data_IF_432842189184
#
_entry.id   IF_432842189184
#
_cell.length_a   1.000
_cell.length_b   1.000
_cell.length_c   1.000
_cell.angle_alpha   90.00
_cell.angle_beta   90.00
_cell.angle_gamma   90.00
#
_symmetry.space_group_name_H-M   'P 1'
#
loop_
_entity.id
_entity.type
_entity.pdbx_description
1 polymer ?
#
# COMPACT_ATOMS: atom_id res chain seq x y z
N UNK A 1 -36.44 -41.19 7.32
CA UNK A 1 -35.50 -40.81 5.75
C UNK A 1 -36.87 -41.18 5.27
N UNK A 2 -36.59 -39.86 4.30
CA UNK A 2 -37.54 -40.16 2.33
C UNK A 2 -37.70 -38.51 2.08
N UNK A 3 -37.35 -37.44 2.45
CA UNK A 3 -37.89 -36.58 2.01
C UNK A 3 -36.96 -35.72 0.84
N UNK A 4 -35.65 -36.02 1.34
CA UNK A 4 -34.56 -35.42 0.09
C UNK A 4 -34.13 -35.93 -1.08
N UNK A 5 -34.48 -36.90 -0.92
CA UNK A 5 -34.46 -37.57 -2.57
C UNK A 5 -35.32 -36.94 -3.82
N UNK A 6 -36.37 -36.65 -3.51
CA UNK A 6 -37.42 -36.35 -4.16
C UNK A 6 -37.25 -34.92 -4.56
N UNK A 7 -36.51 -33.96 -3.69
CA UNK A 7 -36.55 -32.39 -3.89
C UNK A 7 -35.11 -32.81 -4.92
N UNK A 8 -34.92 -33.62 -5.08
CA UNK A 8 -33.22 -34.25 -5.88
C UNK A 8 -33.61 -34.17 -7.19
N UNK A 9 -34.76 -35.05 -7.67
CA UNK A 9 -35.22 -35.27 -8.86
C UNK A 9 -35.80 -34.01 -9.72
N UNK A 10 -36.22 -33.05 -9.02
CA UNK A 10 -37.06 -31.47 -9.09
C UNK A 10 -36.07 -30.68 -10.07
N UNK A 11 -35.00 -30.57 -10.55
CA UNK A 11 -33.90 -30.17 -10.47
C UNK A 11 -33.70 -30.05 -12.11
N UNK A 12 -34.36 -29.82 -12.94
CA UNK A 12 -33.81 -29.54 -14.49
C UNK A 12 -32.22 -29.16 -15.00
N UNK A 13 -31.77 -30.02 -15.71
CA UNK A 13 -30.70 -29.58 -15.92
C UNK A 13 -30.22 -28.29 -16.06
N UNK A 14 -29.21 -27.57 -15.51
CA UNK A 14 -28.58 -26.27 -15.94
C UNK A 14 -27.14 -26.54 -16.61
N UNK A 15 -26.58 -26.12 -18.01
CA UNK A 15 -25.63 -26.13 -18.37
C UNK A 15 -24.72 -25.14 -18.03
N UNK A 16 -23.75 -25.37 -17.60
CA UNK A 16 -22.43 -24.30 -16.91
C UNK A 16 -20.85 -25.11 -17.13
N UNK A 17 -20.40 -24.24 -17.71
CA UNK A 17 -19.12 -23.94 -18.36
C UNK A 17 -18.02 -24.93 -17.68
N UNK A 18 -18.38 -24.64 -16.34
CA UNK A 18 -17.06 -25.12 -15.32
C UNK A 18 -17.09 -26.36 -14.98
N UNK A 19 -16.78 -27.53 -15.50
CA UNK A 19 -17.09 -29.10 -15.11
C UNK A 19 -15.55 -29.41 -14.40
N UNK A 20 -14.64 -28.86 -13.97
CA UNK A 20 -13.80 -29.17 -13.10
C UNK A 20 -13.08 -28.13 -12.26
N UNK A 21 -13.80 -28.27 -11.03
CA UNK A 21 -12.78 -26.98 -9.79
C UNK A 21 -11.78 -26.58 -10.03
N UNK A 22 -11.62 -25.58 -10.01
CA UNK A 22 -10.36 -24.90 -9.59
C UNK A 22 -9.68 -25.05 -8.30
N UNK A 23 -9.13 -25.66 -8.00
CA UNK A 23 -7.69 -25.13 -6.86
C UNK A 23 -7.82 -23.46 -6.81
N UNK A 24 -7.87 -23.34 -4.75
CA UNK A 24 -8.04 -22.30 -4.71
C UNK A 24 -6.76 -21.62 -4.49
N UNK A 25 -5.92 -20.47 -5.62
CA UNK A 25 -5.25 -19.57 -5.65
C UNK A 25 -5.48 -18.86 -4.75
N UNK A 26 -4.37 -18.75 -3.56
CA UNK A 26 -4.45 -17.31 -2.39
C UNK A 26 -5.27 -16.17 -3.29
N UNK A 27 -6.43 -16.23 -2.56
CA UNK A 27 -7.29 -14.76 -2.76
C UNK A 27 -6.50 -14.07 -1.93
N UNK A 28 -5.88 -12.64 -2.59
CA UNK A 28 -5.30 -11.57 -1.72
C UNK A 28 -7.14 -10.76 -1.44
N UNK A 29 -7.22 -10.87 -0.38
CA UNK A 29 -8.36 -10.01 -0.34
C UNK A 29 -8.57 -8.43 -0.65
N UNK A 30 -9.67 -8.63 -1.61
CA UNK A 30 -9.96 -7.89 -1.63
C UNK A 30 -10.93 -7.19 -0.98
N UNK A 31 -10.77 -6.86 -0.32
CA UNK A 31 -11.44 -5.97 0.74
C UNK A 31 -12.41 -5.17 -0.04
N UNK A 32 -13.82 -5.40 -0.15
CA UNK A 32 -14.60 -4.14 -0.47
C UNK A 32 -15.34 -3.38 0.54
N UNK A 33 -14.05 -2.59 0.64
CA UNK A 33 -14.48 -1.04 1.30
C UNK A 33 -15.41 -0.04 0.84
N UNK A 34 -16.59 -0.39 0.91
CA UNK A 34 -17.15 0.55 0.57
C UNK A 34 -16.39 1.91 0.46
N UNK A 35 -15.54 2.68 -0.41
CA UNK A 35 -15.24 4.06 -0.28
C UNK A 35 -15.50 4.95 0.26
N UNK A 36 -14.70 4.98 1.54
CA UNK A 36 -15.14 6.19 2.41
C UNK A 36 -15.18 7.12 1.33
N UNK A 37 -16.44 7.96 1.88
CA UNK A 37 -16.69 9.24 1.30
C UNK A 37 -15.56 9.99 1.51
N UNK A 38 -14.80 10.39 0.33
CA UNK A 38 -13.60 11.08 0.06
C UNK A 38 -12.98 12.51 0.80
N UNK A 39 -12.18 12.24 1.67
CA UNK A 39 -12.06 13.28 2.35
C UNK A 39 -12.35 14.53 2.48
N UNK A 40 -13.32 15.37 2.14
CA UNK A 40 -13.77 16.73 1.63
C UNK A 40 -12.69 17.84 2.68
N UNK A 41 -11.99 17.98 1.82
CA UNK A 41 -10.92 19.05 2.28
C UNK A 41 -11.61 20.39 2.66
N UNK A 42 -11.62 20.60 3.94
CA UNK A 42 -11.99 21.99 4.58
C UNK A 42 -10.45 22.53 4.32
N UNK A 43 -10.64 23.48 3.03
CA UNK A 43 -9.47 24.43 3.39
C UNK A 43 -10.06 25.47 4.89
N UNK A 44 -8.71 25.79 5.11
CA UNK A 44 -9.16 26.97 5.90
C UNK A 44 -8.92 28.23 5.16
N UNK A 45 -9.29 29.54 5.60
CA UNK A 45 -9.40 30.72 4.86
C UNK A 45 -8.28 31.37 3.94
N UNK A 46 -6.65 30.90 4.64
CA UNK A 46 -5.76 31.21 4.10
C UNK A 46 -5.35 30.63 2.87
N UNK A 47 -5.88 29.31 3.09
CA UNK A 47 -6.29 28.47 2.20
C UNK A 47 -6.67 28.65 0.79
N UNK A 48 -8.19 29.19 1.13
CA UNK A 48 -8.66 29.27 -0.03
C UNK A 48 -8.62 30.58 -0.35
N UNK A 49 -7.69 31.89 -0.04
CA UNK A 49 -7.02 32.89 -0.76
C UNK A 49 -6.01 32.30 -1.46
N UNK A 50 -5.25 31.60 -1.04
CA UNK A 50 -3.85 31.07 -2.23
C UNK A 50 -4.99 30.48 -3.35
N UNK A 51 -6.25 29.37 -2.83
CA UNK A 51 -6.55 28.99 -3.96
C UNK A 51 -7.65 30.07 -4.66
N UNK A 52 -7.96 30.87 -4.73
CA UNK A 52 -8.16 32.33 -5.31
C UNK A 52 -7.62 32.76 -6.05
N UNK A 53 -6.44 33.59 -5.67
CA UNK A 53 -5.29 34.17 -5.82
C UNK A 53 -4.48 33.35 -7.16
N UNK A 54 -4.36 31.82 -6.81
CA UNK A 54 -3.67 31.37 -8.19
C UNK A 54 -4.79 31.38 -8.94
N UNK A 55 -6.10 30.70 -8.61
CA UNK A 55 -7.22 31.08 -10.05
C UNK A 55 -6.87 32.37 -10.85
N UNK A 56 -6.72 33.41 -10.10
CA UNK A 56 -6.80 34.27 -10.97
C UNK A 56 -5.82 34.84 -11.60
N UNK A 57 -4.61 33.46 -11.90
CA UNK A 57 -3.21 33.85 -12.57
C UNK A 57 -2.93 32.28 -13.72
N UNK A 58 -4.03 31.92 -13.71
CA UNK A 58 -4.32 30.82 -14.65
C UNK A 58 -4.92 31.15 -15.83
N UNK A 59 -4.09 31.74 -16.95
CA UNK A 59 -4.40 31.80 -18.30
C UNK A 59 -4.21 30.46 -19.21
N UNK A 60 -6.02 30.73 -19.74
CA UNK A 60 -6.13 29.34 -20.71
C UNK A 60 -6.03 29.52 -22.19
N UNK A 61 -5.25 30.71 -22.30
CA UNK A 61 -5.03 31.40 -23.58
C UNK A 61 -3.69 30.53 -23.82
N UNK A 62 -2.82 30.29 -22.53
CA UNK A 62 -1.65 30.02 -22.78
C UNK A 62 -1.50 28.63 -22.73
N UNK A 63 -1.57 28.00 -24.08
CA UNK A 63 -1.49 26.40 -24.30
C UNK A 63 -0.32 25.91 -23.40
N UNK A 64 1.17 26.50 -23.00
CA UNK A 64 2.17 25.90 -22.73
C UNK A 64 1.47 25.70 -20.71
N UNK A 65 0.88 26.72 -20.66
CA UNK A 65 0.22 26.69 -18.84
C UNK A 65 -0.49 25.42 -19.10
N UNK A 66 -1.36 25.60 -19.56
CA UNK A 66 -2.73 23.65 -19.65
C UNK A 66 -1.81 22.93 -19.67
N UNK A 67 -1.02 22.85 -20.94
CA UNK A 67 -0.59 21.36 -20.77
C UNK A 67 0.28 21.39 -20.17
N UNK A 68 1.33 21.74 -19.28
CA UNK A 68 1.84 21.63 -17.41
C UNK A 68 0.99 21.30 -16.38
N UNK A 69 -0.32 22.24 -16.61
CA UNK A 69 -1.16 22.19 -15.19
C UNK A 69 -0.98 21.00 -14.83
N UNK A 70 -0.83 21.29 -13.48
CA UNK A 70 -0.73 20.19 -12.23
C UNK A 70 0.01 19.37 -12.07
N UNK A 71 1.25 18.84 -13.99
CA UNK A 71 2.22 17.88 -13.57
C UNK A 71 2.99 17.95 -12.97
N UNK A 72 3.88 19.45 -12.18
CA UNK A 72 4.64 19.00 -11.14
C UNK A 72 4.11 18.08 -9.60
N UNK A 73 2.73 18.24 -9.56
CA UNK A 73 2.00 16.92 -8.65
C UNK A 73 1.80 16.07 -8.73
N UNK A 74 1.59 15.69 -9.97
CA UNK A 74 1.65 14.27 -10.67
C UNK A 74 3.03 13.37 -10.69
N UNK A 75 4.04 14.11 -11.25
CA UNK A 75 5.21 13.62 -11.17
C UNK A 75 5.78 13.27 -9.40
N UNK A 76 5.35 14.11 -8.59
CA UNK A 76 5.23 13.76 -7.40
C UNK A 76 4.65 12.57 -6.51
N UNK A 77 3.93 12.39 -7.56
CA UNK A 77 2.94 11.24 -6.63
C UNK A 77 3.51 9.77 -7.38
N UNK A 78 3.94 9.90 -9.22
CA UNK A 78 4.90 8.79 -9.52
C UNK A 78 6.18 8.54 -8.79
N UNK A 79 6.45 9.83 -8.58
CA UNK A 79 8.23 9.65 -7.90
C UNK A 79 8.08 8.96 -6.57
N UNK A 80 6.84 9.50 -5.83
CA UNK A 80 6.40 8.75 -4.58
C UNK A 80 6.39 7.59 -4.79
N UNK A 81 5.30 6.82 -5.91
CA UNK A 81 4.76 5.24 -5.75
C UNK A 81 6.13 4.44 -6.17
N UNK A 82 7.03 4.79 -6.76
CA UNK A 82 8.24 3.91 -7.19
C UNK A 82 9.19 4.07 -6.12
N UNK A 83 9.55 5.09 -5.07
CA UNK A 83 10.09 4.69 -4.02
C UNK A 83 9.46 4.30 -2.93
N UNK A 84 8.02 4.16 -3.02
CA UNK A 84 7.60 3.33 -1.88
C UNK A 84 7.54 1.68 -2.53
N UNK A 85 7.02 1.21 -3.46
CA UNK A 85 6.93 0.07 -4.44
C UNK A 85 8.48 -0.54 -4.34
N UNK A 86 9.11 0.11 -4.53
CA UNK A 86 10.71 -0.47 -4.99
C UNK A 86 11.62 -1.29 -3.16
N UNK A 87 11.17 0.01 -1.65
CA UNK A 87 11.54 -0.25 -0.50
C UNK A 87 10.47 -1.71 0.05
N UNK A 88 9.29 -1.98 -0.47
CA UNK A 88 8.44 -2.84 0.07
C UNK A 88 8.02 -4.27 -0.40
N UNK A 89 8.33 -4.11 -1.92
CA UNK A 89 7.80 -5.37 -2.56
C UNK A 89 8.99 -6.14 -2.34
N UNK A 90 10.49 -5.75 -1.79
CA UNK A 90 11.69 -6.78 -2.08
C UNK A 90 12.08 -7.01 -0.97
N UNK A 91 11.22 -7.67 -0.05
CA UNK A 91 11.33 -7.81 1.36
C UNK A 91 10.62 -9.28 1.79
N UNK A 92 11.16 -10.31 1.24
CA UNK A 92 10.33 -11.76 1.67
C UNK A 92 10.02 -11.70 3.20
N UNK A 93 8.34 -11.85 3.38
CA UNK A 93 8.00 -11.97 4.63
C UNK A 93 8.54 -12.97 5.08
N UNK A 94 8.48 -14.30 3.72
CA UNK A 94 8.78 -15.78 3.79
C UNK A 94 9.87 -16.55 4.30
N UNK A 95 10.89 -15.08 4.21
CA UNK A 95 12.35 -15.48 4.93
C UNK A 95 12.34 -15.35 6.26
N UNK A 96 11.61 -15.04 6.68
CA UNK A 96 11.56 -14.17 8.33
C UNK A 96 10.33 -15.29 8.84
N UNK A 97 9.71 -15.95 8.19
CA UNK A 97 8.45 -16.95 8.44
C UNK A 97 9.30 -18.19 9.07
N UNK A 98 10.19 -18.60 7.65
CA UNK A 98 11.08 -19.93 7.38
C UNK A 98 11.99 -19.92 8.62
N UNK A 99 12.50 -18.39 9.21
CA UNK A 99 13.90 -18.59 10.18
C UNK A 99 12.87 -18.73 11.35
N UNK A 100 11.69 -17.65 11.97
CA UNK A 100 11.11 -18.07 13.46
C UNK A 100 10.75 -19.59 12.96
N UNK A 101 10.09 -20.08 12.07
CA UNK A 101 9.96 -21.69 11.61
C UNK A 101 10.77 -22.52 12.30
N UNK A 102 12.34 -22.09 11.29
CA UNK A 102 13.58 -22.54 11.65
C UNK A 102 14.08 -22.79 13.14
N UNK A 103 13.79 -21.84 13.91
CA UNK A 103 13.76 -21.95 15.68
C UNK A 103 12.81 -22.76 16.16
N UNK A 104 11.62 -22.41 16.02
CA UNK A 104 10.79 -23.61 16.14
C UNK A 104 11.11 -24.62 16.18
N UNK A 105 11.45 -25.22 14.74
CA UNK A 105 11.78 -26.79 14.47
C UNK A 105 12.70 -27.15 15.32
N UNK A 106 14.49 -26.16 15.33
CA UNK A 106 15.36 -26.67 16.26
C UNK A 106 14.83 -27.00 17.50
N UNK A 107 13.95 -26.16 18.10
CA UNK A 107 13.44 -26.03 19.54
C UNK A 107 12.87 -27.62 19.70
N UNK A 108 11.88 -28.26 18.66
CA UNK A 108 10.95 -29.19 18.58
C UNK A 108 12.07 -30.62 18.59
N UNK A 109 13.30 -30.66 17.92
CA UNK A 109 13.95 -31.65 17.52
C UNK A 109 14.89 -31.55 18.94
N UNK A 110 15.15 -30.84 19.55
CA UNK A 110 15.75 -31.17 20.85
C UNK A 110 14.57 -31.54 22.01
N UNK A 111 13.16 -30.88 22.33
CA UNK A 111 12.24 -31.87 23.09
C UNK A 111 12.09 -33.20 22.71
N UNK A 112 12.24 -33.66 21.09
CA UNK A 112 11.44 -35.29 21.26
C UNK A 112 12.58 -36.00 21.05
N UNK A 113 13.89 -35.61 21.19
CA UNK A 113 14.75 -36.41 21.21
C UNK A 113 15.41 -37.18 23.01
N UNK A 114 14.70 -36.04 23.54
CA UNK A 114 14.46 -36.56 25.18
C UNK A 114 13.54 -37.19 25.46
N UNK A 115 12.33 -37.28 25.22
CA UNK A 115 11.07 -38.29 24.78
C UNK A 115 11.26 -39.68 24.38
N UNK A 116 11.86 -39.20 23.70
CA UNK A 116 12.42 -41.05 22.37
C UNK A 116 13.66 -41.84 23.23
N UNK A 117 13.78 -41.32 24.82
CA UNK A 117 14.67 -42.58 25.20
C UNK A 117 13.67 -42.94 26.50
N UNK A 118 12.52 -43.22 26.52
CA UNK A 118 12.02 -43.82 27.71
C UNK A 118 12.05 -45.53 27.31
N UNK A 119 12.50 -46.35 28.33
CA UNK A 119 12.30 -47.37 29.05
C UNK A 119 13.78 -48.67 28.87
N UNK A 120 14.25 -48.60 27.26
CA UNK A 120 15.03 -49.24 27.19
C UNK A 120 16.38 -49.41 26.91
N UNK A 121 17.21 -48.18 27.44
CA UNK A 121 18.60 -47.49 27.40
C UNK A 121 19.76 -48.01 28.58
N UNK A 122 19.21 -48.10 29.43
CA UNK A 122 20.36 -48.16 30.75
C UNK A 122 21.15 -49.39 30.32
N UNK A 123 22.54 -49.02 30.89
CA UNK A 123 23.95 -49.76 30.27
C UNK A 123 24.71 -49.48 29.34
N UNK A 124 25.44 -48.01 29.17
CA UNK A 124 26.26 -47.98 28.40
C UNK A 124 27.09 -47.01 28.51
N UNK A 125 27.81 -46.47 28.85
CA UNK A 125 28.61 -45.27 28.69
C UNK A 125 28.13 -44.12 29.25
N UNK A 126 28.59 -43.32 30.27
CA UNK A 126 28.22 -42.14 31.29
C UNK A 126 29.28 -41.32 30.61
N UNK A 127 30.15 -41.50 30.41
CA UNK A 127 31.41 -40.49 29.28
C UNK A 127 30.72 -39.62 28.28
N UNK A 128 30.84 -40.41 27.36
CA UNK A 128 30.79 -39.81 26.19
C UNK A 128 29.13 -39.25 25.79
N UNK A 129 28.39 -39.85 26.94
CA UNK A 129 27.10 -38.98 26.93
C UNK A 129 26.82 -37.84 27.07
N UNK A 130 27.76 -37.11 28.09
CA UNK A 130 27.57 -35.96 28.64
C UNK A 130 28.66 -35.05 27.99
N UNK A 131 29.63 -35.63 26.92
CA UNK A 131 30.36 -34.85 25.61
C UNK A 131 29.64 -34.19 24.37
N UNK A 132 28.67 -35.76 24.27
CA UNK A 132 27.58 -35.42 23.29
C UNK A 132 26.81 -34.64 23.51
N UNK A 133 26.30 -34.74 24.51
CA UNK A 133 24.86 -33.27 24.81
C UNK A 133 25.95 -32.29 24.86
N UNK A 134 27.11 -31.86 25.33
CA UNK A 134 27.81 -30.73 25.30
C UNK A 134 27.90 -30.42 24.16
N UNK A 135 28.78 -31.20 23.09
CA UNK A 135 29.14 -30.84 21.55
C UNK A 135 27.74 -30.73 21.27
N UNK A 136 26.60 -31.09 21.32
CA UNK A 136 24.75 -30.73 20.70
C UNK A 136 24.43 -29.30 21.60
N UNK A 137 24.77 -28.98 22.67
CA UNK A 137 24.52 -28.31 23.07
C UNK A 137 25.12 -26.72 22.46
N UNK A 138 26.57 -27.05 22.38
CA UNK A 138 27.22 -25.65 22.10
C UNK A 138 27.20 -25.56 20.33
N UNK A 139 26.57 -26.25 19.53
CA UNK A 139 26.02 -26.22 18.22
C UNK A 139 24.93 -25.77 18.55
N UNK A 140 23.94 -26.03 18.37
CA UNK A 140 22.69 -25.11 18.88
C UNK A 140 22.31 -24.18 19.59
N UNK A 141 23.12 -24.04 20.52
CA UNK A 141 23.26 -22.51 20.94
C UNK A 141 24.43 -21.25 19.64
N UNK A 142 25.31 -22.36 18.72
CA UNK A 142 25.93 -21.22 17.77
C UNK A 142 25.08 -21.03 16.94
N UNK A 143 24.05 -21.97 16.64
CA UNK A 143 23.16 -21.72 15.17
C UNK A 143 21.96 -21.10 15.90
N UNK A 144 21.26 -21.00 17.23
CA UNK A 144 20.47 -19.87 17.96
C UNK A 144 21.12 -18.48 17.80
N UNK A 145 22.29 -18.35 18.03
CA UNK A 145 23.20 -17.00 18.27
C UNK A 145 23.13 -16.40 16.86
N UNK A 146 23.30 -17.11 15.87
CA UNK A 146 23.40 -16.80 14.67
C UNK A 146 21.94 -16.29 14.46
N UNK A 147 21.29 -17.09 14.13
CA UNK A 147 19.41 -16.73 14.00
C UNK A 147 18.99 -15.44 14.86
N UNK A 148 19.74 -15.45 16.19
CA UNK A 148 19.29 -13.79 17.23
C UNK A 148 19.86 -12.77 15.88
N UNK A 149 20.67 -13.29 15.43
CA UNK A 149 21.56 -11.65 14.75
C UNK A 149 21.03 -11.31 13.86
N UNK A 150 20.79 -12.50 13.13
CA UNK A 150 19.77 -12.42 11.58
C UNK A 150 18.76 -11.93 11.89
N UNK A 151 17.67 -11.84 13.04
CA UNK A 151 16.57 -11.69 13.71
C UNK A 151 16.68 -10.31 13.99
N UNK A 152 17.56 -9.82 14.63
CA UNK A 152 18.34 -8.44 14.99
C UNK A 152 18.15 -7.57 13.96
N UNK A 153 19.03 -7.53 12.94
CA UNK A 153 19.11 -7.05 12.05
C UNK A 153 17.97 -6.97 10.66
N UNK A 154 16.99 -7.83 11.06
CA UNK A 154 15.75 -7.65 10.45
C UNK A 154 14.48 -6.73 11.12
N UNK A 155 14.98 -7.06 12.25
CA UNK A 155 13.84 -5.67 13.25
C UNK A 155 14.63 -4.45 13.29
N UNK A 156 15.70 -4.36 13.07
CA UNK A 156 16.47 -3.23 12.91
C UNK A 156 15.69 -2.02 11.46
N UNK A 157 15.72 -3.22 10.25
CA UNK A 157 15.36 -3.06 9.11
C UNK A 157 13.35 -3.04 9.17
N UNK A 158 12.87 -3.63 9.67
CA UNK A 158 11.16 -2.67 9.74
C UNK A 158 11.12 -1.90 10.70
N UNK A 159 11.81 -1.74 11.19
CA UNK A 159 11.45 -0.08 12.53
C UNK A 159 11.78 0.88 11.35
N UNK A 160 13.21 0.82 10.39
CA UNK A 160 13.24 1.49 9.72
C UNK A 160 12.35 2.27 8.68
N UNK A 161 11.53 1.16 7.93
CA UNK A 161 10.80 0.82 6.98
C UNK A 161 9.38 1.18 7.88
N UNK A 162 8.52 1.17 8.88
CA UNK A 162 7.72 2.06 9.16
C UNK A 162 8.17 3.01 9.66
N UNK A 163 9.24 3.71 9.99
CA UNK A 163 9.58 5.42 10.15
C UNK A 163 9.48 5.69 8.69
N UNK A 164 10.11 5.06 7.73
CA UNK A 164 10.07 5.79 6.38
C UNK A 164 8.19 5.78 6.10
N UNK A 165 7.77 4.99 6.39
CA UNK A 165 5.88 4.71 5.75
C UNK A 165 5.66 5.78 6.45
N UNK A 166 6.07 6.26 7.76
CA UNK A 166 5.24 7.38 8.28
C UNK A 166 5.31 8.68 7.69
N UNK A 167 7.26 8.74 7.12
CA UNK A 167 7.24 10.02 6.68
C UNK A 167 6.67 10.00 5.31
N UNK A 168 5.87 8.68 4.73
CA UNK A 168 5.41 8.40 3.26
C UNK A 168 4.29 8.98 3.42
N UNK A 169 3.32 8.34 4.74
CA UNK A 169 2.15 9.32 4.94
C UNK A 169 1.42 10.41 5.04
N UNK A 170 2.86 11.19 5.55
CA UNK A 170 2.64 12.63 5.74
C UNK A 170 3.13 13.06 4.52
N UNK A 171 4.02 12.83 3.55
CA UNK A 171 4.15 13.26 2.03
C UNK A 171 2.94 13.51 1.42
N UNK A 172 2.28 11.94 1.17
CA UNK A 172 0.58 11.70 0.62
C UNK A 172 -0.41 12.59 1.05
N UNK A 173 -0.44 12.89 2.36
CA UNK A 173 -1.75 13.79 2.57
C UNK A 173 -0.96 15.46 2.21
N UNK A 174 -0.20 15.84 2.01
CA UNK A 174 1.00 17.11 1.81
C UNK A 174 0.16 17.18 -0.12
N UNK A 175 0.79 15.57 -0.60
CA UNK A 175 0.52 15.78 -2.21
C UNK A 175 -1.27 15.88 -2.43
N UNK A 176 -2.14 15.14 -1.40
CA UNK A 176 -3.46 14.77 -1.64
C UNK A 176 -4.09 16.50 -1.43
N UNK A 177 -3.50 17.47 -0.80
CA UNK A 177 -3.87 18.25 -0.12
C UNK A 177 -3.88 19.70 -1.49
N UNK A 178 -2.27 19.66 -1.91
CA UNK A 178 -1.47 20.19 -2.92
C UNK A 178 -2.65 19.95 -4.02
N UNK A 179 -2.78 18.62 -4.57
CA UNK A 179 -3.69 18.59 -5.79
C UNK A 179 -4.91 18.77 -5.75
N UNK A 180 -5.55 19.05 -4.81
CA UNK A 180 -6.84 19.39 -4.76
C UNK A 180 -7.03 21.04 -4.37
N UNK A 181 -6.44 21.62 -3.91
CA UNK A 181 -6.51 23.15 -4.39
C UNK A 181 -5.77 23.38 -5.89
N UNK A 182 -4.66 22.65 -6.25
CA UNK A 182 -4.88 22.75 -7.74
C UNK A 182 -6.25 22.66 -8.67
N UNK A 183 -6.97 21.28 -8.16
CA UNK A 183 -8.29 21.04 -8.97
C UNK A 183 -9.29 22.24 -8.81
N UNK A 184 -9.27 22.69 -7.49
CA UNK A 184 -10.34 23.59 -6.90
C UNK A 184 -9.94 25.17 -7.75
N UNK A 185 -8.69 25.39 -7.58
CA UNK A 185 -8.41 26.35 -8.81
C UNK A 185 -8.58 26.50 -10.55
N UNK A 186 -8.37 25.27 -10.67
CA UNK A 186 -8.71 24.86 -11.84
C UNK A 186 -9.88 25.15 -12.60
N UNK A 187 -10.94 24.76 -11.53
CA UNK A 187 -12.16 24.07 -11.60
C UNK A 187 -12.90 25.51 -11.51
N UNK A 188 -12.08 26.12 -10.71
CA UNK A 188 -13.08 28.08 -10.69
C UNK A 188 -12.42 28.71 -11.91
N UNK A 189 -11.58 28.97 -12.25
CA UNK A 189 -10.78 29.14 -13.35
C UNK A 189 -11.84 28.95 -14.92
N UNK A 190 -11.77 27.26 -15.07
CA UNK A 190 -12.89 26.71 -15.97
C UNK A 190 -13.91 27.65 -16.14
N UNK A 191 -14.66 27.72 -15.07
CA UNK A 191 -16.13 28.15 -14.77
C UNK A 191 -16.12 29.48 -15.03
N UNK A 192 -15.34 30.65 -14.76
CA UNK A 192 -15.19 31.87 -15.13
C UNK A 192 -14.72 32.01 -16.57
N UNK A 193 -14.47 30.79 -17.29
CA UNK A 193 -13.92 30.85 -18.67
C UNK A 193 -14.95 30.64 -19.38
N UNK A 194 -15.94 29.64 -19.17
CA UNK A 194 -16.77 29.29 -19.56
C UNK A 194 -17.87 29.91 -19.83
N UNK A 195 -18.57 30.54 -18.61
CA UNK A 195 -19.67 31.43 -18.44
C UNK A 195 -19.42 32.50 -18.74
N UNK A 196 -18.19 33.30 -18.19
CA UNK A 196 -17.79 34.22 -18.41
C UNK A 196 -16.97 34.97 -19.83
N UNK A 197 -16.07 34.32 -20.08
CA UNK A 197 -15.16 34.77 -21.06
C UNK A 197 -15.22 34.21 -22.57
N UNK A 198 -15.81 32.76 -22.41
CA UNK A 198 -15.93 32.17 -23.98
C UNK A 198 -17.50 33.07 -24.27
N UNK A 199 -18.85 32.95 -23.65
CA UNK A 199 -20.00 34.35 -24.19
C UNK A 199 -19.61 35.43 -24.68
N UNK A 200 -18.31 35.97 -24.38
CA UNK A 200 -18.47 37.46 -24.26
C UNK A 200 -17.81 37.18 -25.52
N UNK A 201 -16.44 36.10 -26.07
CA UNK A 201 -15.75 35.77 -27.34
C UNK A 201 -16.80 35.65 -28.36
N UNK A 202 -17.96 34.63 -28.01
CA UNK A 202 -19.57 34.44 -29.18
C UNK A 202 -19.76 35.29 -29.48
N UNK A 203 -20.27 35.91 -28.74
CA UNK A 203 -21.00 37.64 -28.54
C UNK A 203 -20.53 38.42 -29.99
N UNK A 204 -19.47 38.44 -29.77
CA UNK A 204 -18.23 39.55 -29.92
C UNK A 204 -17.74 39.10 -31.81
N UNK A 205 -17.78 37.51 -32.34
CA UNK A 205 -17.85 37.42 -33.13
C UNK A 205 -18.98 36.88 -34.44
N UNK A 206 -20.20 37.03 -33.47
CA UNK A 206 -21.70 37.39 -34.13
C UNK A 206 -21.70 38.40 -34.16
N UNK A 207 -21.36 39.68 -33.39
CA UNK A 207 -21.21 40.91 -33.65
C UNK A 207 -20.57 41.40 -35.09
N UNK A 208 -19.11 41.02 -34.73
CA UNK A 208 -18.49 41.23 -36.20
C UNK A 208 -18.50 40.82 -37.21
N UNK A 209 -19.10 39.47 -37.71
CA UNK A 209 -19.13 38.51 -38.58
C UNK A 209 -17.62 37.78 -39.32
N UNK A 210 -16.59 38.26 -38.62
CA UNK A 210 -15.27 38.51 -39.17
C UNK A 210 -14.79 36.74 -38.48
N UNK A 211 -13.90 36.03 -39.72
CA UNK A 211 -13.59 34.86 -39.30
C UNK A 211 -12.58 34.74 -38.28
N UNK A 212 -12.20 35.48 -37.93
CA UNK A 212 -10.78 35.87 -37.17
C UNK A 212 -11.38 36.09 -35.96
N UNK A 213 -12.51 36.85 -35.28
CA UNK A 213 -12.83 36.79 -33.73
C UNK A 213 -13.93 35.35 -34.06
N UNK A 214 -14.55 34.29 -35.27
CA UNK A 214 -14.53 33.61 -34.99
C UNK A 214 -14.00 32.23 -34.93
N UNK A 215 -12.63 32.69 -35.00
CA UNK A 215 -11.45 31.31 -34.96
C UNK A 215 -11.23 31.63 -33.50
N UNK A 216 -10.94 32.72 -33.31
CA UNK A 216 -10.40 33.06 -31.65
C UNK A 216 -11.90 32.75 -30.76
N UNK A 217 -12.90 32.68 -31.08
CA UNK A 217 -13.77 31.73 -30.00
C UNK A 217 -13.85 30.50 -29.89
N UNK A 218 -13.17 29.62 -31.11
CA UNK A 218 -13.25 28.24 -30.99
C UNK A 218 -12.25 27.80 -30.49
N UNK A 219 -10.88 28.40 -30.83
CA UNK A 219 -9.98 28.14 -30.16
C UNK A 219 -9.69 28.08 -28.55
N UNK A 220 -10.44 29.48 -27.90
CA UNK A 220 -10.72 29.47 -26.70
C UNK A 220 -11.77 28.18 -25.92
N UNK A 221 -12.65 28.24 -26.59
CA UNK A 221 -13.38 26.58 -26.40
C UNK A 221 -13.03 25.63 -26.36
N UNK A 222 -11.82 25.29 -27.41
CA UNK A 222 -11.00 24.22 -27.54
C UNK A 222 -10.07 24.15 -26.20
N UNK A 223 -9.23 25.13 -26.08
CA UNK A 223 -8.33 25.43 -24.61
C UNK A 223 -8.92 25.09 -23.00
N UNK A 224 -10.35 25.71 -23.36
CA UNK A 224 -11.06 25.40 -22.03
C UNK A 224 -11.70 23.93 -21.69
N UNK A 225 -11.84 22.93 -23.26
CA UNK A 225 -12.18 21.43 -23.18
C UNK A 225 -10.60 20.67 -22.56
N UNK A 226 -9.71 21.45 -23.22
CA UNK A 226 -8.14 20.77 -22.50
C UNK A 226 -7.99 20.66 -21.51
N UNK A 227 -8.36 22.17 -20.73
CA UNK A 227 -8.14 22.55 -19.37
C UNK A 227 -8.89 21.60 -18.46
N UNK A 228 -10.15 21.09 -18.87
CA UNK A 228 -10.68 20.65 -18.53
C UNK A 228 -10.50 19.27 -18.10
N UNK A 229 -10.03 18.22 -19.54
CA UNK A 229 -9.65 17.28 -19.30
C UNK A 229 -7.98 17.39 -18.10
N UNK A 230 -7.66 18.37 -18.57
CA UNK A 230 -6.44 18.36 -17.12
C UNK A 230 -6.44 18.35 -15.95
N UNK A 231 -8.07 18.97 -15.85
CA UNK A 231 -8.16 19.16 -13.84
C UNK A 231 -8.88 17.48 -13.66
N UNK A 232 -9.65 17.03 -14.86
CA UNK A 232 -10.10 15.57 -14.76
C UNK A 232 -8.65 14.62 -14.57
N UNK A 233 -7.58 14.88 -14.98
CA UNK A 233 -6.38 14.19 -14.55
C UNK A 233 -5.58 13.87 -13.57
N UNK A 234 -5.92 15.25 -13.24
CA UNK A 234 -5.73 15.41 -11.70
C UNK A 234 -6.69 14.72 -10.49
N UNK A 235 -7.41 14.50 -10.47
CA UNK A 235 -9.14 14.27 -9.76
C UNK A 235 -8.28 13.04 -9.88
N UNK A 236 -8.25 11.97 -10.86
CA UNK A 236 -8.08 10.98 -10.70
C UNK A 236 -6.54 10.42 -10.24
N UNK A 237 -5.65 11.55 -9.97
CA UNK A 237 -4.53 11.43 -9.39
C UNK A 237 -4.90 11.71 -7.94
N UNK A 238 -5.60 12.49 -7.38
CA UNK A 238 -6.34 13.06 -6.22
C UNK A 238 -7.02 10.99 -5.43
N UNK A 239 -7.45 10.65 -6.43
CA UNK A 239 -8.38 9.27 -6.03
C UNK A 239 -7.14 8.34 -5.74
N UNK A 240 -6.16 7.89 -6.30
CA UNK A 240 -5.06 7.27 -6.43
C UNK A 240 -4.56 7.73 -5.03
N UNK A 241 -3.82 9.01 -4.52
CA UNK A 241 -3.43 9.23 -3.08
C UNK A 241 -4.44 9.40 -2.05
N UNK A 242 -5.56 9.15 -2.52
CA UNK A 242 -6.73 8.88 -0.99
C UNK A 242 -6.48 7.47 -0.83
N UNK A 243 -6.60 6.56 -2.06
CA UNK A 243 -6.46 5.12 -1.57
C UNK A 243 -5.33 4.26 -0.97
N UNK A 244 -3.84 5.16 -1.63
CA UNK A 244 -2.57 4.86 -1.06
C UNK A 244 -2.58 5.48 0.45
N UNK A 245 -3.34 6.45 1.14
CA UNK A 245 -3.09 6.52 2.25
C UNK A 245 -3.58 5.25 3.54
N UNK A 246 -4.62 4.42 3.23
CA UNK A 246 -4.70 3.34 4.09
C UNK A 246 -3.61 2.03 3.51
N UNK A 247 -3.41 2.07 2.59
CA UNK A 247 -2.56 1.09 2.07
C UNK A 247 -1.01 1.35 2.69
N UNK A 248 -0.35 2.70 2.73
CA UNK A 248 0.78 2.58 3.20
C UNK A 248 0.34 2.20 5.34
N UNK A 249 -0.43 2.54 5.47
CA UNK A 249 -0.58 2.47 6.40
C UNK A 249 -1.07 0.99 7.58
N UNK A 250 -1.34 0.22 6.50
CA UNK A 250 -1.71 -1.53 6.75
C UNK A 250 0.17 -1.78 6.48
N UNK A 251 0.40 -1.48 5.35
CA UNK A 251 2.00 -1.88 5.67
C UNK A 251 3.18 -1.45 6.72
N UNK A 252 2.54 -0.36 7.45
CA UNK A 252 3.34 -0.01 8.52
C UNK A 252 2.66 -0.89 9.79
N UNK A 253 1.75 -0.85 9.93
CA UNK A 253 0.87 -2.03 10.92
C UNK A 253 1.54 -3.79 10.65
N UNK A 254 1.85 -4.20 9.32
CA UNK A 254 2.58 -4.96 9.17
C UNK A 254 3.69 -5.22 9.74
N UNK A 255 4.68 -3.85 9.30
CA UNK A 255 6.03 -4.37 9.79
C UNK A 255 5.73 -4.06 10.96
N UNK A 256 5.50 -3.13 11.66
CA UNK A 256 5.25 -2.98 13.52
C UNK A 256 5.30 -4.44 14.07
N UNK A 257 3.96 -4.96 13.80
CA UNK A 257 4.20 -6.08 14.23
C UNK A 257 4.73 -7.44 14.07
N UNK A 258 5.59 -7.16 13.04
CA UNK A 258 6.48 -8.35 12.92
C UNK A 258 8.11 -7.92 13.92
N UNK A 259 8.20 -6.80 13.86
CA UNK A 259 9.23 -6.02 14.82
C UNK A 259 8.95 -6.80 16.08
N UNK A 260 8.07 -6.62 16.51
CA UNK A 260 6.92 -6.85 17.72
C UNK A 260 6.98 -8.18 18.18
N UNK A 261 7.02 -8.93 17.22
CA UNK A 261 7.23 -10.51 17.16
C UNK A 261 8.78 -11.16 17.59
N UNK A 262 9.56 -10.26 16.70
CA UNK A 262 10.58 -10.66 16.64
C UNK A 262 11.31 -10.39 18.02
N UNK A 263 10.47 -9.00 18.81
CA UNK A 263 11.06 -8.32 19.79
C UNK A 263 11.31 -9.63 20.83
N UNK A 264 9.75 -9.92 21.22
CA UNK A 264 9.29 -11.13 22.02
C UNK A 264 10.31 -12.16 22.08
N UNK A 265 10.22 -12.75 20.50
CA UNK A 265 11.04 -13.71 20.49
C UNK A 265 12.49 -13.78 20.82
N UNK A 266 12.93 -12.89 20.83
CA UNK A 266 14.27 -12.60 21.05
C UNK A 266 14.69 -12.56 22.87
N UNK A 267 13.61 -11.31 23.56
CA UNK A 267 13.88 -11.41 24.99
C UNK A 267 13.13 -12.17 25.91
N UNK A 268 11.96 -12.59 25.38
CA UNK A 268 11.21 -13.42 26.76
C UNK A 268 11.41 -15.34 25.90
N UNK A 269 11.65 -15.32 24.80
CA UNK A 269 11.15 -16.88 24.13
C UNK A 269 12.49 -17.58 24.20
N UNK A 270 13.62 -16.89 23.53
CA UNK A 270 14.98 -17.49 23.56
C UNK A 270 15.49 -17.67 24.46
N UNK A 271 15.29 -16.53 25.88
CA UNK A 271 15.65 -17.14 27.02
C UNK A 271 15.77 -17.67 28.07
N UNK A 272 14.01 -18.17 28.06
CA UNK A 272 13.17 -18.88 28.61
C UNK A 272 13.91 -20.09 28.18
N UNK A 273 13.85 -20.73 27.00
CA UNK A 273 14.59 -21.94 26.45
C UNK A 273 16.34 -22.10 26.52
N UNK A 274 16.79 -21.09 26.66
CA UNK A 274 18.51 -20.98 27.15
C UNK A 274 18.18 -21.60 28.82
N UNK A 275 17.13 -20.99 29.25
CA UNK A 275 17.82 -21.20 30.93
C UNK A 275 16.73 -23.12 31.08
N UNK A 276 15.71 -23.20 30.19
CA UNK A 276 15.18 -24.66 30.24
C UNK A 276 16.35 -26.02 30.09
N UNK A 277 17.24 -25.33 29.22
CA UNK A 277 18.27 -26.45 28.27
C UNK A 277 19.59 -26.70 29.59
N UNK A 278 20.15 -24.82 30.23
CA UNK A 278 21.12 -25.62 31.68
C UNK A 278 20.87 -26.15 32.92
#
# INVERSE_FOLDING_TARGET
MNNDLDAMLKKAPSLTFEPFGAEPKPETPVVKEEAPAAPEIVLTPEEQKMVNDFAAQIDITNTQLVLQYGAGSQKKIADFSENALNNVRTKDMGEIGQMLAGVVAELREFDAEEEEKGILGFFKKSSNKLDNLKIKYDKAEGNINRICKVMEEHQITLLKDAAMLDKMYELNLNYFKELSMYILAGKQKLEQARTVELPKLLARAEQSGLPEDTQAANDYASMCERFEKKIYDLELTRTISMQMAPQIRLIQSNDTAMSEKIQSTLVNTIPLWKSQMV
#
